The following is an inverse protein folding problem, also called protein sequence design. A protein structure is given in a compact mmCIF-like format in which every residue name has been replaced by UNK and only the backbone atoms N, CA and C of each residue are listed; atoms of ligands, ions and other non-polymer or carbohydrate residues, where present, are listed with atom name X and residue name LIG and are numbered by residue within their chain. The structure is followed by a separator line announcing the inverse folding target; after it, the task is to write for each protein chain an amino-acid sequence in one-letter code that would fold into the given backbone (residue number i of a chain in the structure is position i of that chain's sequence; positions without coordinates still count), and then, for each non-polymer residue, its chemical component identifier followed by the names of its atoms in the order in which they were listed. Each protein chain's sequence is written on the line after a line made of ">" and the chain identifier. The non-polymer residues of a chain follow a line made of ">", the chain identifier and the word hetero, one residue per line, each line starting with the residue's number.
data_IF_216075827455
#
_entry.id   IF_216075827455
#
_cell.length_a   1.000
_cell.length_b   1.000
_cell.length_c   1.000
_cell.angle_alpha   90.00
_cell.angle_beta   90.00
_cell.angle_gamma   90.00
#
_symmetry.space_group_name_H-M   'P 1'
#
loop_
_entity.id
_entity.type
_entity.pdbx_description
1 polymer ?
#
# COMPACT_ATOMS: atom_id res chain seq x y z
N UNK A 1 -16.83 1.79 -30.73
CA UNK A 1 -15.66 1.93 -31.30
C UNK A 1 -15.32 1.23 -32.57
N UNK A 2 -15.80 1.67 -33.78
CA UNK A 2 -15.14 0.83 -34.80
C UNK A 2 -13.67 0.41 -34.83
N UNK A 3 -13.55 -0.60 -34.97
CA UNK A 3 -12.17 -1.34 -34.90
C UNK A 3 -11.09 -0.45 -35.48
N UNK A 4 -9.86 -0.13 -35.02
CA UNK A 4 -8.89 1.02 -35.84
C UNK A 4 -8.53 -0.50 -36.86
N UNK A 5 -9.09 -0.11 -38.24
CA UNK A 5 -8.57 -1.05 -39.22
C UNK A 5 -6.98 -1.40 -39.20
N UNK A 6 -6.09 -1.22 -38.72
CA UNK A 6 -4.49 -1.17 -38.67
C UNK A 6 -4.22 -2.45 -37.54
N UNK A 7 -5.69 -2.14 -36.47
CA UNK A 7 -5.81 -3.66 -35.52
C UNK A 7 -7.01 -4.81 -35.35
N UNK A 8 -7.36 -5.76 -36.23
CA UNK A 8 -8.33 -6.21 -36.57
C UNK A 8 -8.53 -6.85 -35.09
N UNK A 9 -9.63 -7.37 -34.96
CA UNK A 9 -10.57 -8.38 -33.44
C UNK A 9 -9.73 -7.79 -32.11
N UNK A 10 -9.27 -6.83 -31.74
CA UNK A 10 -8.94 -6.36 -30.67
C UNK A 10 -10.29 -6.47 -30.00
N UNK A 11 -9.80 -5.79 -28.28
CA UNK A 11 -10.92 -6.26 -27.37
C UNK A 11 -10.36 -5.30 -26.33
N UNK A 12 -9.93 -3.91 -26.67
CA UNK A 12 -9.45 -2.88 -25.64
C UNK A 12 -10.28 -3.09 -24.36
N UNK A 13 -9.75 -2.55 -23.35
CA UNK A 13 -9.76 -2.63 -21.69
C UNK A 13 -9.51 -1.26 -21.08
N UNK A 14 -10.92 -0.23 -20.14
CA UNK A 14 -10.82 0.25 -19.63
C UNK A 14 -9.68 0.18 -18.23
N UNK A 15 -8.89 1.03 -17.35
CA UNK A 15 -8.30 0.70 -16.39
C UNK A 15 -8.36 1.26 -15.29
N UNK A 16 -9.21 0.62 -14.51
CA UNK A 16 -10.50 1.31 -13.39
C UNK A 16 -9.28 0.92 -11.92
N UNK A 17 -8.68 1.94 -11.47
CA UNK A 17 -8.07 1.87 -10.22
C UNK A 17 -8.79 2.33 -9.33
N UNK A 18 -8.87 1.61 -8.09
CA UNK A 18 -9.76 2.13 -6.97
C UNK A 18 -8.50 2.59 -5.96
N UNK A 19 -8.77 3.75 -5.38
CA UNK A 19 -7.60 3.95 -4.61
C UNK A 19 -8.69 5.42 -4.12
N UNK A 20 -8.30 5.15 -2.63
CA UNK A 20 -9.38 6.16 -1.74
C UNK A 20 -8.47 7.53 -1.89
N UNK A 21 -8.79 8.85 -1.27
CA UNK A 21 -8.23 10.15 -1.74
C UNK A 21 -7.71 10.32 -0.48
N UNK A 22 -6.29 9.18 -0.35
CA UNK A 22 -5.56 9.23 1.21
C UNK A 22 -3.84 9.77 0.56
N UNK A 23 -3.13 9.86 0.99
CA UNK A 23 -1.82 10.54 0.75
C UNK A 23 -1.47 9.07 0.86
N UNK A 24 -1.48 8.14 1.14
CA UNK A 24 -1.17 6.72 1.14
C UNK A 24 -1.35 6.42 -0.16
N UNK A 25 -2.65 6.44 -0.80
CA UNK A 25 -3.63 6.06 -2.11
C UNK A 25 -2.82 6.92 -3.10
N UNK A 26 -2.40 8.21 -2.86
CA UNK A 26 -2.22 8.92 -4.15
C UNK A 26 -0.47 8.74 -4.55
N UNK A 27 0.21 8.44 -3.77
CA UNK A 27 1.91 8.05 -4.56
C UNK A 27 1.59 6.71 -5.02
N UNK A 28 0.68 5.52 -4.23
CA UNK A 28 1.06 4.18 -4.92
C UNK A 28 0.29 4.49 -6.47
N UNK A 29 -0.76 4.85 -6.59
CA UNK A 29 -1.90 5.50 -7.85
C UNK A 29 -0.44 5.98 -8.52
N UNK A 30 0.08 7.39 -8.46
CA UNK A 30 1.00 7.48 -9.95
C UNK A 30 2.37 6.93 -9.99
N UNK A 31 2.73 5.77 -8.89
CA UNK A 31 3.57 4.70 -9.56
C UNK A 31 3.06 3.79 -10.65
N UNK A 32 1.38 2.99 -10.37
CA UNK A 32 1.06 2.50 -10.90
C UNK A 32 0.62 3.22 -12.26
N UNK A 33 -0.06 3.96 -12.09
CA UNK A 33 0.05 5.35 -13.46
C UNK A 33 1.10 5.17 -14.46
N UNK A 34 2.21 5.80 -13.72
CA UNK A 34 3.55 5.66 -14.84
C UNK A 34 3.44 4.50 -15.70
N UNK A 35 3.89 3.54 -14.57
CA UNK A 35 3.55 1.74 -15.44
C UNK A 35 2.78 1.77 -16.14
N UNK A 36 1.56 2.42 -15.98
CA UNK A 36 0.91 1.97 -17.19
C UNK A 36 0.59 2.39 -18.16
N UNK A 37 1.36 3.86 -17.99
CA UNK A 37 1.42 4.60 -19.17
C UNK A 37 2.74 3.92 -19.98
N UNK A 38 3.98 3.71 -19.65
CA UNK A 38 4.83 2.75 -19.78
C UNK A 38 4.61 1.56 -20.76
N UNK A 39 4.16 0.70 -19.92
CA UNK A 39 3.33 -0.56 -20.80
C UNK A 39 2.79 -0.06 -22.06
N UNK A 40 1.62 0.64 -21.78
CA UNK A 40 0.66 1.08 -23.06
C UNK A 40 1.80 1.49 -23.91
N UNK A 41 3.34 2.47 -24.09
CA UNK A 41 3.61 2.86 -25.11
C UNK A 41 4.48 1.95 -25.37
N UNK A 42 5.03 1.17 -24.74
CA UNK A 42 5.96 -0.61 -25.29
C UNK A 42 5.30 -1.14 -26.21
N UNK A 43 3.84 -1.46 -25.76
CA UNK A 43 3.09 -2.51 -26.59
C UNK A 43 2.20 -1.42 -28.21
N UNK A 44 2.53 -0.11 -27.59
CA UNK A 44 2.53 -0.01 -29.46
C UNK A 44 0.75 0.88 -29.73
N UNK A 45 0.81 1.08 -30.65
CA UNK A 45 -0.60 1.91 -31.17
C UNK A 45 -1.89 0.50 -30.89
N UNK A 46 -1.82 -1.02 -31.02
CA UNK A 46 -2.60 -1.92 -30.94
C UNK A 46 -2.88 -2.47 -29.46
N UNK A 47 -2.73 -1.21 -28.52
CA UNK A 47 -2.40 -2.09 -27.43
C UNK A 47 -4.00 -2.01 -26.28
N UNK A 48 -3.89 -3.15 -26.17
CA UNK A 48 -5.78 -3.18 -25.50
C UNK A 48 -5.60 -2.21 -24.10
N UNK A 49 -4.85 -1.90 -23.46
CA UNK A 49 -4.44 -0.63 -22.02
C UNK A 49 -4.81 0.45 -22.96
N UNK A 50 -6.76 0.85 -23.24
CA UNK A 50 -7.37 1.47 -23.87
C UNK A 50 -7.39 2.98 -23.17
N UNK A 51 -7.34 3.32 -22.01
CA UNK A 51 -7.61 4.36 -20.89
C UNK A 51 -7.13 3.83 -19.44
N UNK A 52 -7.20 4.66 -18.73
CA UNK A 52 -7.11 4.77 -17.21
C UNK A 52 -7.77 5.82 -16.75
N UNK A 53 -8.84 5.81 -15.42
CA UNK A 53 -9.27 6.27 -14.63
C UNK A 53 -9.06 5.51 -13.16
N UNK A 54 -8.54 6.39 -12.61
CA UNK A 54 -8.39 6.46 -10.78
C UNK A 54 -9.94 6.68 -10.23
N UNK A 55 -10.64 5.72 -9.98
CA UNK A 55 -11.96 5.88 -8.99
C UNK A 55 -11.45 6.11 -7.46
N UNK A 56 -11.94 7.35 -7.05
CA UNK A 56 -11.11 8.14 -5.97
C UNK A 56 -12.27 8.59 -4.78
N UNK A 57 -12.98 7.54 -4.25
CA UNK A 57 -13.53 7.65 -3.29
C UNK A 57 -12.97 8.72 -2.11
N UNK A 58 -13.56 10.05 -2.03
CA UNK A 58 -12.92 10.93 -1.35
C UNK A 58 -14.09 11.74 -0.30
N UNK A 59 -13.98 12.69 1.21
CA UNK A 59 -14.92 13.07 1.53
C UNK A 59 -15.61 13.64 -0.02
N UNK A 60 -17.40 13.78 0.73
CA UNK A 60 -18.13 14.12 -0.06
C UNK A 60 -17.77 14.84 -1.69
N UNK A 61 -16.66 13.19 -2.28
CA UNK A 61 -16.62 13.45 -3.84
C UNK A 61 -15.46 14.50 -4.15
N UNK A 62 -14.62 15.09 -2.87
CA UNK A 62 -14.01 16.66 -3.42
C UNK A 62 -12.85 15.55 -3.67
N UNK A 63 -12.19 16.56 -4.55
CA UNK A 63 -10.23 16.28 -5.27
C UNK A 63 -9.69 16.76 -3.89
N UNK A 64 -8.38 15.82 -4.58
CA UNK A 64 -7.19 15.23 -3.44
C UNK A 64 -6.44 16.20 -4.28
N UNK A 65 -6.26 16.51 -5.38
CA UNK A 65 -5.12 17.44 -5.81
C UNK A 65 -4.35 16.64 -6.87
N UNK A 66 -4.54 15.52 -7.26
CA UNK A 66 -3.77 13.99 -7.64
C UNK A 66 -4.22 14.25 -9.42
N UNK A 67 -5.48 14.81 -9.41
CA UNK A 67 -6.25 14.76 -11.29
C UNK A 67 -5.61 15.06 -12.05
N UNK A 68 -4.91 16.73 -11.88
CA UNK A 68 -3.77 17.16 -12.59
C UNK A 68 -2.50 16.10 -13.13
N UNK A 69 -2.53 14.80 -12.44
CA UNK A 69 -1.47 14.02 -12.95
C UNK A 69 -2.05 12.91 -13.12
N UNK A 70 -2.84 12.05 -12.86
CA UNK A 70 -3.85 11.19 -13.31
C UNK A 70 -5.53 10.93 -13.56
N UNK A 71 -5.93 10.90 -14.51
CA UNK A 71 -7.33 11.00 -14.91
C UNK A 71 -8.18 10.47 -13.95
N UNK A 72 -8.89 11.19 -12.96
CA UNK A 72 -9.66 10.61 -12.01
C UNK A 72 -11.39 10.74 -12.32
N UNK A 73 -11.84 10.18 -11.57
CA UNK A 73 -13.05 10.25 -11.14
C UNK A 73 -13.56 10.17 -9.35
N UNK A 74 -13.74 11.15 -8.91
CA UNK A 74 -13.98 11.74 -7.72
C UNK A 74 -15.66 11.00 -7.71
N UNK A 75 -15.87 10.06 -5.95
CA UNK A 75 -17.50 9.93 -5.77
C UNK A 75 -17.36 9.65 -4.14
N UNK A 76 -18.48 9.87 -4.04
CA UNK A 76 -18.46 10.46 -2.41
C UNK A 76 -17.96 9.18 -1.59
N UNK A 77 -17.18 9.16 -0.34
CA UNK A 77 -16.80 8.16 -0.04
C UNK A 77 -17.89 7.75 1.34
N UNK A 78 -17.86 6.03 2.13
CA UNK A 78 -18.79 6.07 3.26
C UNK A 78 -18.39 6.94 4.16
N UNK A 79 -19.62 7.60 5.05
CA UNK A 79 -18.94 8.46 5.80
C UNK A 79 -18.45 8.07 7.02
N UNK A 80 -17.95 8.54 7.74
CA UNK A 80 -17.63 8.05 8.95
C UNK A 80 -18.03 7.43 10.08
N UNK A 81 -19.68 8.00 10.19
CA UNK A 81 -20.61 6.89 11.08
C UNK A 81 -21.45 6.04 10.59
N UNK A 82 -20.91 5.44 8.92
CA UNK A 82 -21.42 4.89 8.64
C UNK A 82 -20.34 3.78 8.78
N UNK A 83 -19.28 3.77 8.58
CA UNK A 83 -17.85 3.23 8.88
C UNK A 83 -17.64 2.62 10.48
N UNK A 84 -18.27 3.59 11.22
CA UNK A 84 -18.15 2.86 12.74
C UNK A 84 -18.84 1.97 12.88
N UNK A 85 -19.88 1.78 11.91
CA UNK A 85 -21.15 0.49 12.75
C UNK A 85 -20.20 -0.54 11.82
N UNK A 86 -19.44 -0.75 11.02
CA UNK A 86 -18.58 -2.21 11.09
C UNK A 86 -17.21 -1.87 11.01
N UNK A 87 -16.92 -1.45 12.45
CA UNK A 87 -15.38 -1.36 12.69
C UNK A 87 -14.36 -0.88 12.25
N UNK A 88 -14.60 0.50 11.73
CA UNK A 88 -14.10 1.60 11.05
C UNK A 88 -13.58 0.51 9.71
N UNK A 89 -13.86 -0.29 8.92
CA UNK A 89 -13.82 -1.24 7.93
C UNK A 89 -13.50 -0.12 7.03
N UNK A 90 -12.57 0.51 6.20
CA UNK A 90 -12.22 1.35 5.17
C UNK A 90 -12.36 0.36 3.64
N UNK A 91 -12.16 -0.73 3.75
CA UNK A 91 -12.07 -1.38 2.52
C UNK A 91 -13.39 -1.78 2.00
N UNK A 92 -14.39 -1.33 2.64
CA UNK A 92 -15.88 -1.06 1.69
C UNK A 92 -16.23 -0.05 1.05
N UNK A 93 -14.94 1.18 1.14
CA UNK A 93 -15.17 1.83 -0.11
C UNK A 93 -14.93 1.35 -1.37
N UNK A 94 -14.34 -0.08 -1.39
CA UNK A 94 -14.03 -0.71 -2.69
C UNK A 94 -15.36 -0.51 -3.49
N UNK A 95 -16.35 -1.44 -2.92
CA UNK A 95 -17.48 -1.97 -4.16
C UNK A 95 -18.36 -0.36 -3.55
N UNK A 96 -18.53 0.43 -2.75
CA UNK A 96 -19.42 1.41 -2.57
C UNK A 96 -19.06 2.54 -3.90
N UNK A 97 -17.50 2.54 -4.14
CA UNK A 97 -17.05 3.32 -5.32
C UNK A 97 -17.43 3.14 -6.65
N UNK A 98 -17.15 1.69 -6.53
CA UNK A 98 -18.01 0.78 -7.98
C UNK A 98 -19.07 1.06 -8.06
N UNK A 99 -20.38 0.89 -7.08
CA UNK A 99 -21.32 1.31 -6.63
C UNK A 99 -21.84 2.41 -7.38
N UNK A 100 -21.33 3.36 -6.94
CA UNK A 100 -21.59 4.91 -6.88
C UNK A 100 -21.38 5.52 -8.59
N UNK A 101 -20.12 4.74 -8.85
CA UNK A 101 -19.53 5.19 -10.52
C UNK A 101 -20.71 4.67 -11.32
N UNK A 102 -21.51 3.21 -11.53
CA UNK A 102 -22.16 2.99 -11.94
C UNK A 102 -23.95 3.73 -11.82
N UNK A 103 -24.17 4.00 -10.30
CA UNK A 103 -24.90 4.89 -10.21
C UNK A 103 -25.20 6.18 -10.80
N UNK A 104 -23.93 6.96 -11.61
CA UNK A 104 -23.93 8.04 -12.14
C UNK A 104 -24.14 8.02 -13.66
N UNK A 105 -24.95 7.77 -14.87
CA UNK A 105 -24.61 8.11 -15.88
C UNK A 105 -23.79 8.63 -16.55
N UNK A 106 -23.59 10.14 -16.22
CA UNK A 106 -22.53 10.82 -16.62
C UNK A 106 -21.04 10.41 -16.42
N UNK A 107 -20.62 10.11 -14.77
CA UNK A 107 -19.37 9.12 -15.25
C UNK A 107 -19.30 7.82 -15.51
N UNK A 108 -20.36 6.61 -15.83
CA UNK A 108 -20.44 5.63 -16.11
C UNK A 108 -20.29 6.03 -17.68
N UNK A 109 -21.04 6.88 -18.56
CA UNK A 109 -20.53 7.14 -19.79
C UNK A 109 -18.95 7.48 -20.03
N UNK A 110 -17.94 7.51 -19.08
CA UNK A 110 -17.07 7.83 -19.25
C UNK A 110 -15.91 6.80 -19.51
N UNK A 111 -16.62 5.96 -19.97
CA UNK A 111 -16.05 4.54 -19.89
C UNK A 111 -16.55 3.83 -20.88
N UNK A 112 -16.42 3.76 -22.22
CA UNK A 112 -16.86 3.62 -23.60
C UNK A 112 -16.19 2.01 -23.66
N UNK A 113 -15.44 1.15 -23.20
CA UNK A 113 -14.56 -0.11 -23.46
C UNK A 113 -15.77 -1.09 -23.00
N UNK A 114 -16.22 -1.81 -23.78
CA UNK A 114 -16.78 -3.31 -23.12
C UNK A 114 -16.26 -3.98 -22.15
N UNK A 115 -14.89 -3.95 -22.21
CA UNK A 115 -14.29 -4.31 -20.71
C UNK A 115 -13.81 -3.20 -20.15
N UNK A 116 -13.59 -3.37 -18.60
CA UNK A 116 -12.95 -2.96 -17.57
C UNK A 116 -11.72 -4.13 -16.98
N UNK A 117 -10.26 -3.11 -16.19
CA UNK A 117 -9.78 -4.24 -15.45
C UNK A 117 -10.08 -3.00 -14.21
N UNK A 118 -10.10 -4.17 -13.27
CA UNK A 118 -10.30 -3.29 -11.90
C UNK A 118 -8.86 -3.58 -11.79
N UNK A 119 -7.89 -2.63 -11.06
CA UNK A 119 -6.57 -2.58 -10.25
C UNK A 119 -6.73 -2.04 -8.88
N UNK A 120 -5.82 -1.97 -8.38
CA UNK A 120 -5.93 -1.00 -6.67
C UNK A 120 -4.26 -0.78 -6.90
N UNK A 121 -4.06 0.09 -5.83
CA UNK A 121 -3.13 1.01 -5.24
C UNK A 121 -1.62 0.37 -5.43
N UNK A 122 -1.31 -0.84 -4.78
CA UNK A 122 -0.40 -1.50 -5.12
C UNK A 122 -0.16 -2.59 -5.80
N UNK A 123 0.03 -2.44 -6.96
CA UNK A 123 -0.11 -2.94 -8.32
C UNK A 123 0.78 -1.93 -9.27
N UNK A 124 1.93 -2.82 -10.08
CA UNK A 124 2.93 -2.26 -10.78
C UNK A 124 3.05 -3.07 -12.02
N UNK A 125 2.50 -2.75 -12.86
CA UNK A 125 2.42 -3.44 -14.39
C UNK A 125 4.00 -3.45 -14.93
N UNK A 126 4.14 -4.70 -15.05
CA UNK A 126 5.48 -5.19 -15.42
C UNK A 126 6.00 -4.85 -17.19
N UNK A 127 4.89 -5.49 -17.81
CA UNK A 127 4.93 -5.83 -19.25
C UNK A 127 3.82 -5.31 -19.61
N UNK A 128 3.18 -5.05 -20.88
CA UNK A 128 2.10 -4.98 -21.75
C UNK A 128 1.19 -6.29 -21.61
N UNK A 129 -0.42 -5.43 -20.70
CA UNK A 129 -1.40 -6.10 -20.73
C UNK A 129 -2.24 -6.29 -21.72
N UNK A 130 -2.72 -7.72 -22.45
CA UNK A 130 -3.65 -7.45 -23.46
C UNK A 130 -4.66 -8.08 -22.40
N UNK A 131 -6.16 -8.06 -23.20
CA UNK A 131 -7.43 -8.59 -22.30
C UNK A 131 -7.09 -9.94 -22.57
N UNK A 132 -7.02 -10.35 -21.13
CA UNK A 132 -7.15 -11.91 -21.27
C UNK A 132 -8.55 -12.63 -20.86
N UNK A 133 -9.57 -11.88 -20.80
CA UNK A 133 -10.58 -12.41 -20.94
C UNK A 133 -11.41 -12.91 -22.11
N UNK A 134 -12.81 -13.32 -21.91
CA UNK A 134 -13.24 -13.29 -23.20
C UNK A 134 -14.64 -13.20 -22.78
N UNK A 135 -15.21 -13.70 -24.26
CA UNK A 135 -16.95 -13.86 -24.31
C UNK A 135 -17.36 -14.57 -23.07
N UNK A 136 -18.17 -14.11 -22.14
CA UNK A 136 -18.91 -14.28 -20.81
C UNK A 136 -18.28 -15.26 -20.22
N UNK A 137 -16.74 -14.56 -19.99
CA UNK A 137 -15.63 -14.97 -18.97
C UNK A 137 -14.66 -13.82 -18.41
N UNK A 138 -14.53 -13.82 -17.22
CA UNK A 138 -13.28 -12.52 -16.79
C UNK A 138 -12.28 -13.75 -16.85
N UNK A 139 -11.15 -12.42 -16.61
CA UNK A 139 -9.80 -13.17 -16.03
C UNK A 139 -9.45 -12.65 -14.62
N UNK A 140 -8.65 -13.63 -13.94
CA UNK A 140 -8.17 -13.31 -12.44
C UNK A 140 -7.41 -13.81 -12.39
N UNK A 141 -7.08 -13.09 -11.18
CA UNK A 141 -5.92 -13.89 -10.27
C UNK A 141 -6.59 -14.82 -9.14
N UNK A 142 -5.77 -16.01 -9.04
CA UNK A 142 -6.10 -17.15 -7.65
C UNK A 142 -5.30 -16.55 -6.50
N UNK A 143 -6.27 -16.23 -5.13
CA UNK A 143 -5.36 -16.13 -4.13
C UNK A 143 -5.67 -17.60 -3.45
N UNK A 144 -4.67 -17.88 -3.02
CA UNK A 144 -4.48 -19.57 -2.23
C UNK A 144 -5.11 -19.27 -1.01
N UNK A 145 -5.07 -18.13 -0.29
CA UNK A 145 -6.21 -17.89 0.96
C UNK A 145 -8.01 -17.96 0.53
N UNK A 146 -8.15 -18.16 -0.55
CA UNK A 146 -9.68 -18.03 -0.75
C UNK A 146 -10.43 -19.40 -1.22
N UNK A 147 -9.83 -20.71 -1.05
CA UNK A 147 -10.33 -21.53 -1.38
C UNK A 147 -11.26 -22.21 -0.42
N UNK A 148 -12.89 -21.63 -1.11
CA UNK A 148 -13.53 -22.20 -0.10
C UNK A 148 -13.64 -23.88 0.08
N UNK A 149 -14.64 -23.96 1.37
CA UNK A 149 -14.76 -25.76 1.41
C UNK A 149 -15.46 -25.19 2.63
N UNK A 150 -15.97 -27.21 2.81
CA UNK A 150 -17.20 -27.11 3.85
C UNK A 150 -17.58 -26.56 5.08
N UNK A 151 -16.62 -25.95 5.85
CA UNK A 151 -16.37 -24.79 6.94
C UNK A 151 -16.86 -23.92 6.52
N UNK A 152 -16.80 -23.34 5.84
CA UNK A 152 -17.51 -21.95 4.99
C UNK A 152 -18.48 -21.75 4.55
N UNK A 153 -18.87 -23.14 4.70
CA UNK A 153 -20.61 -23.02 4.19
C UNK A 153 -21.54 -22.01 5.22
N UNK A 154 -21.88 -21.59 6.48
CA UNK A 154 -22.03 -20.70 7.42
C UNK A 154 -21.82 -19.81 6.78
N UNK A 155 -21.14 -18.78 6.08
CA UNK A 155 -20.85 -17.74 6.41
C UNK A 155 -21.25 -17.22 4.80
N UNK A 156 -21.39 -18.17 3.68
CA UNK A 156 -22.02 -18.34 2.44
C UNK A 156 -23.43 -17.98 2.72
N UNK A 157 -24.25 -18.49 3.02
CA UNK A 157 -25.44 -19.33 3.85
C UNK A 157 -25.72 -17.62 4.34
N UNK A 158 -24.89 -17.23 4.74
CA UNK A 158 -25.47 -15.84 5.94
C UNK A 158 -25.97 -14.64 4.88
N UNK A 159 -25.51 -14.37 3.38
CA UNK A 159 -25.85 -13.48 2.68
C UNK A 159 -26.16 -14.01 1.20
N UNK A 160 -26.12 -15.84 1.01
CA UNK A 160 -26.83 -16.14 -0.28
C UNK A 160 -27.82 -17.03 0.15
N UNK A 161 -28.99 -16.35 1.04
CA UNK A 161 -30.13 -17.24 1.92
C UNK A 161 -30.79 -18.23 0.60
N UNK A 162 -30.61 -17.41 -0.21
CA UNK A 162 -31.50 -18.48 -1.77
C UNK A 162 -30.99 -19.42 -2.40
N UNK A 163 -29.89 -19.69 -1.68
CA UNK A 163 -29.33 -21.09 -2.20
C UNK A 163 -28.59 -20.89 -3.62
N UNK A 164 -28.60 -19.56 -4.29
CA UNK A 164 -27.99 -19.86 -6.04
C UNK A 164 -26.71 -20.21 -5.94
N UNK A 165 -25.81 -20.24 -4.70
CA UNK A 165 -24.43 -21.13 -5.09
C UNK A 165 -24.22 -21.31 -3.87
N UNK A 166 -23.16 -22.56 -4.02
CA UNK A 166 -22.81 -22.97 -2.51
C UNK A 166 -20.92 -22.95 -2.88
N UNK A 167 -20.42 -23.37 -1.56
CA UNK A 167 -19.11 -23.03 -1.24
C UNK A 167 -18.60 -23.34 -2.77
N UNK A 168 -18.74 -24.98 -3.14
CA UNK A 168 -18.15 -25.68 -4.31
C UNK A 168 -18.38 -24.67 -5.63
N UNK A 169 -19.50 -23.42 -5.79
CA UNK A 169 -19.45 -22.82 -7.01
C UNK A 169 -18.25 -21.75 -6.82
N UNK A 170 -17.51 -21.17 -6.06
CA UNK A 170 -16.88 -20.09 -5.67
C UNK A 170 -15.22 -20.40 -6.05
N UNK A 171 -14.88 -19.84 -6.99
CA UNK A 171 -13.67 -19.77 -7.11
C UNK A 171 -12.74 -18.70 -6.16
N UNK A 172 -11.48 -19.48 -5.76
CA UNK A 172 -10.53 -18.39 -5.12
C UNK A 172 -9.73 -17.04 -5.74
N UNK A 173 -11.05 -16.25 -5.64
CA UNK A 173 -10.52 -14.80 -6.59
C UNK A 173 -11.11 -13.46 -5.66
N UNK A 174 -10.58 -12.62 -6.22
CA UNK A 174 -11.76 -11.12 -5.62
C UNK A 174 -11.82 -10.39 -6.27
N UNK A 175 -11.88 -8.91 -6.10
CA UNK A 175 -12.18 -7.95 -7.37
C UNK A 175 -11.03 -7.50 -7.97
N UNK A 176 -10.04 -7.54 -7.89
CA UNK A 176 -8.46 -7.14 -8.09
C UNK A 176 -7.53 -8.06 -7.84
N UNK A 177 -7.00 -8.08 -9.26
CA UNK A 177 -6.67 -7.63 -10.17
C UNK A 177 -7.63 -8.59 -11.19
N UNK A 178 -8.62 -7.97 -11.78
CA UNK A 178 -9.65 -8.52 -12.41
C UNK A 178 -9.83 -7.91 -14.47
N UNK A 179 -10.42 -8.87 -15.69
CA UNK A 179 -10.51 -8.22 -16.20
C UNK A 179 -11.90 -8.69 -16.41
N UNK A 180 -13.08 -8.06 -16.71
CA UNK A 180 -14.67 -8.37 -17.11
C UNK A 180 -15.33 -7.41 -17.68
N UNK A 181 -16.28 -7.91 -18.57
CA UNK A 181 -17.32 -7.24 -18.89
C UNK A 181 -17.67 -5.90 -17.98
N UNK A 182 -17.83 -4.64 -18.88
CA UNK A 182 -18.32 -3.65 -17.70
C UNK A 182 -20.06 -4.23 -17.32
N UNK A 183 -20.45 -4.62 -18.38
CA UNK A 183 -22.43 -5.26 -17.69
C UNK A 183 -21.97 -6.09 -17.15
N UNK A 184 -21.15 -7.28 -16.82
CA UNK A 184 -21.07 -8.00 -15.77
C UNK A 184 -20.80 -7.21 -14.51
N UNK A 185 -19.96 -6.36 -14.33
CA UNK A 185 -19.37 -6.06 -13.38
C UNK A 185 -20.73 -4.63 -12.74
N UNK A 186 -21.42 -4.41 -13.41
CA UNK A 186 -22.74 -3.46 -13.43
C UNK A 186 -23.29 -4.15 -12.52
N UNK A 187 -23.81 -5.44 -13.43
CA UNK A 187 -24.96 -6.54 -12.46
C UNK A 187 -24.51 -7.38 -11.22
N UNK A 188 -22.97 -7.37 -11.16
CA UNK A 188 -22.57 -7.89 -9.68
C UNK A 188 -22.08 -6.74 -8.49
N UNK A 189 -21.81 -5.81 -9.23
CA UNK A 189 -21.81 -4.97 -7.80
C UNK A 189 -22.72 -4.42 -6.87
N UNK A 190 -24.03 -4.18 -6.84
CA UNK A 190 -25.19 -3.93 -6.16
C UNK A 190 -24.79 -5.06 -5.08
N UNK A 191 -24.97 -6.76 -5.57
CA UNK A 191 -24.58 -7.46 -4.44
C UNK A 191 -23.19 -7.61 -4.30
N UNK A 192 -22.38 -7.64 -4.66
CA UNK A 192 -20.92 -7.59 -4.11
C UNK A 192 -21.14 -6.05 -2.92
N UNK A 193 -21.56 -5.53 -2.95
CA UNK A 193 -21.53 -4.04 -2.01
C UNK A 193 -22.44 -4.66 -0.48
N UNK A 194 -23.73 -5.16 -0.93
CA UNK A 194 -24.40 -5.81 0.26
C UNK A 194 -23.95 -6.67 0.96
N UNK A 195 -23.49 -7.78 0.07
CA UNK A 195 -22.36 -9.28 0.85
C UNK A 195 -21.21 -8.58 1.32
N UNK A 196 -20.58 -7.15 1.14
CA UNK A 196 -19.81 -6.88 1.59
C UNK A 196 -19.71 -6.28 3.30
N UNK A 197 -20.72 -5.84 3.41
CA UNK A 197 -21.72 -4.97 4.22
C UNK A 197 -22.28 -6.01 5.20
N UNK A 198 -23.10 -7.48 4.92
CA UNK A 198 -23.52 -8.16 5.91
C UNK A 198 -22.70 -9.24 6.35
N UNK A 199 -21.53 -9.71 5.64
CA UNK A 199 -20.52 -10.24 6.51
C UNK A 199 -19.22 -9.31 7.15
N UNK A 200 -19.61 -8.27 7.25
CA UNK A 200 -19.00 -7.41 8.09
C UNK A 200 -19.31 -7.11 9.14
N UNK A 201 -20.97 -7.08 9.29
CA UNK A 201 -21.87 -7.09 10.09
C UNK A 201 -21.74 -8.02 11.16
N UNK A 202 -21.39 -9.22 10.89
CA UNK A 202 -21.13 -10.37 11.40
C UNK A 202 -20.03 -10.97 12.03
N UNK A 203 -19.66 -10.91 13.63
CA UNK A 203 -18.47 -11.00 13.66
C UNK A 203 -18.14 -12.93 13.61
N UNK A 204 -18.66 -13.78 12.90
CA UNK A 204 -18.12 -15.00 12.35
C UNK A 204 -17.46 -15.07 11.31
N UNK A 205 -17.80 -14.28 10.30
CA UNK A 205 -17.44 -14.71 9.12
C UNK A 205 -15.38 -14.31 9.08
N UNK A 206 -15.74 -12.54 9.78
CA UNK A 206 -13.83 -12.55 10.19
C UNK A 206 -12.99 -13.57 11.10
N UNK A 207 -13.65 -14.29 12.12
CA UNK A 207 -13.13 -15.24 12.67
C UNK A 207 -12.79 -16.85 11.90
N UNK A 208 -13.72 -16.90 11.05
CA UNK A 208 -13.39 -17.78 9.96
C UNK A 208 -12.63 -17.58 8.46
N UNK A 209 -12.88 -16.61 8.18
CA UNK A 209 -11.85 -16.54 6.75
C UNK A 209 -10.70 -15.28 7.06
N UNK A 210 -10.82 -14.36 7.86
CA UNK A 210 -10.05 -13.46 8.13
C UNK A 210 -10.74 -12.26 7.98
N UNK A 211 -10.84 -11.38 8.71
CA UNK A 211 -11.38 -9.96 8.58
C UNK A 211 -11.25 -8.97 7.17
N UNK A 212 -9.83 -8.88 6.81
CA UNK A 212 -9.51 -7.69 5.87
C UNK A 212 -9.89 -8.26 4.49
N UNK A 213 -10.20 -9.57 4.04
CA UNK A 213 -10.93 -10.24 2.97
C UNK A 213 -11.98 -10.68 2.98
N UNK A 214 -13.15 -10.01 3.90
CA UNK A 214 -14.14 -10.50 3.97
C UNK A 214 -15.29 -9.48 2.38
N UNK A 215 -14.60 -8.19 2.25
CA UNK A 215 -15.25 -8.01 1.05
C UNK A 215 -14.49 -8.78 -0.31
N UNK A 216 -13.71 -9.22 -0.49
CA UNK A 216 -13.47 -9.97 -1.60
C UNK A 216 -14.18 -11.23 -1.24
N UNK A 217 -14.49 -11.93 -0.48
CA UNK A 217 -15.51 -12.70 -0.15
C UNK A 217 -16.92 -12.61 -0.49
N UNK A 218 -17.15 -11.24 -0.43
CA UNK A 218 -18.54 -10.69 -0.65
C UNK A 218 -18.30 -10.77 -2.52
N UNK A 219 -17.34 -10.31 -3.05
CA UNK A 219 -16.94 -9.93 -4.73
C UNK A 219 -17.26 -11.92 -5.01
N UNK A 220 -16.84 -12.71 -4.47
CA UNK A 220 -17.03 -14.30 -4.75
C UNK A 220 -17.87 -14.69 -4.92
N UNK A 221 -18.41 -14.75 -3.45
CA UNK A 221 -19.89 -15.23 -3.45
C UNK A 221 -21.05 -14.28 -4.43
N UNK A 222 -20.94 -13.10 -4.53
CA UNK A 222 -21.77 -12.06 -5.61
C UNK A 222 -21.60 -13.01 -7.12
N UNK A 223 -19.85 -13.09 -7.35
CA UNK A 223 -20.02 -13.29 -9.04
C UNK A 223 -20.68 -14.95 -9.26
N UNK A 224 -20.17 -15.70 -8.26
CA UNK A 224 -21.26 -17.12 -8.22
C UNK A 224 -22.01 -17.14 -8.59
N UNK A 225 -22.82 -16.44 -7.31
CA UNK A 225 -24.91 -16.23 -7.31
C UNK A 225 -25.03 -16.39 -8.83
N UNK A 226 -24.43 -14.89 -9.06
CA UNK A 226 -24.71 -14.72 -10.48
C UNK A 226 -24.42 -15.19 -11.90
N UNK A 227 -23.71 -16.12 -11.64
CA UNK A 227 -23.15 -17.36 -12.68
C UNK A 227 -21.68 -16.72 -13.50
N UNK A 228 -21.73 -15.48 -12.79
CA UNK A 228 -20.04 -14.72 -13.03
C UNK A 228 -19.08 -16.07 -13.12
N UNK A 229 -18.14 -16.20 -14.25
CA UNK A 229 -17.23 -17.27 -14.27
C UNK A 229 -15.76 -16.05 -14.72
N UNK A 230 -14.52 -17.02 -14.02
CA UNK A 230 -13.30 -16.38 -14.14
C UNK A 230 -12.24 -17.28 -14.97
N UNK A 231 -11.46 -16.97 -15.64
CA UNK A 231 -10.65 -17.92 -16.17
C UNK A 231 -8.87 -17.53 -15.09
N UNK A 232 -8.65 -18.48 -14.32
CA UNK A 232 -7.76 -18.60 -13.57
C UNK A 232 -6.49 -17.91 -14.32
N UNK A 233 -5.99 -16.76 -14.67
CA UNK A 233 -4.92 -16.72 -15.27
C UNK A 233 -2.95 -17.14 -14.65
N UNK A 234 -2.54 -18.16 -14.89
CA UNK A 234 -1.38 -17.93 -14.54
C UNK A 234 -0.23 -17.16 -15.04
N UNK A 235 0.38 -16.45 -14.53
CA UNK A 235 1.24 -15.43 -14.18
C UNK A 235 0.75 -14.28 -14.62
N UNK A 236 -0.81 -13.98 -13.86
CA UNK A 236 -1.24 -12.60 -13.97
C UNK A 236 -0.45 -11.67 -12.71
N UNK A 237 -0.32 -12.07 -11.65
CA UNK A 237 0.51 -11.55 -10.58
C UNK A 237 1.02 -12.22 -9.84
N UNK A 238 2.03 -11.54 -9.24
CA UNK A 238 2.91 -11.78 -8.21
C UNK A 238 3.02 -11.45 -6.95
N UNK A 239 3.29 -11.82 -5.56
CA UNK A 239 3.16 -11.33 -4.08
C UNK A 239 4.33 -11.50 -3.38
N UNK A 240 5.58 -11.20 -3.96
CA UNK A 240 6.99 -11.89 -3.43
C UNK A 240 7.27 -10.97 -2.25
N UNK A 241 8.15 -11.65 -1.33
CA UNK A 241 8.31 -10.65 -0.39
C UNK A 241 9.67 -11.43 -0.27
N UNK A 242 10.81 -10.77 1.01
CA UNK A 242 12.17 -10.85 1.06
C UNK A 242 12.58 -12.63 1.38
N UNK A 243 12.28 -13.51 1.37
CA UNK A 243 12.28 -14.55 1.42
C UNK A 243 12.14 -15.58 -0.23
N UNK A 244 10.58 -14.91 -0.88
CA UNK A 244 10.33 -15.21 -2.00
C UNK A 244 11.76 -15.54 -3.32
N UNK A 245 11.45 -17.06 -3.58
CA UNK A 245 12.69 -17.88 -4.69
C UNK A 245 11.93 -16.92 -5.95
N UNK A 246 12.47 -15.83 -6.16
CA UNK A 246 12.50 -15.64 -7.64
C UNK A 246 13.42 -15.86 -8.99
N UNK A 247 12.92 -15.93 -9.71
CA UNK A 247 14.46 -15.65 -10.82
C UNK A 247 14.58 -14.96 -11.66
N UNK A 248 16.07 -14.34 -12.13
CA UNK A 248 16.12 -12.98 -12.37
C UNK A 248 15.13 -12.24 -13.45
N UNK A 249 14.70 -13.37 -14.21
CA UNK A 249 13.48 -13.25 -15.69
C UNK A 249 12.23 -12.98 -14.85
N UNK A 250 11.73 -13.58 -13.44
CA UNK A 250 10.39 -13.14 -13.14
C UNK A 250 9.24 -12.81 -13.97
N UNK A 251 9.93 -11.52 -14.16
CA UNK A 251 9.12 -10.05 -14.95
C UNK A 251 9.05 -10.58 -16.57
N UNK A 252 9.40 -11.50 -16.76
CA UNK A 252 9.13 -12.11 -18.05
C UNK A 252 7.57 -13.29 -17.95
N UNK A 253 6.96 -13.49 -16.95
CA UNK A 253 6.28 -14.46 -16.44
C UNK A 253 5.41 -13.64 -16.22
N UNK A 254 5.16 -13.02 -15.03
CA UNK A 254 4.49 -12.02 -14.65
C UNK A 254 4.06 -11.26 -15.49
N UNK A 255 2.27 -10.33 -15.01
CA UNK A 255 2.05 -9.32 -15.47
C UNK A 255 2.37 -7.70 -14.50
N UNK A 256 1.68 -8.38 -13.42
CA UNK A 256 1.58 -7.51 -12.47
C UNK A 256 2.52 -7.93 -10.70
N UNK A 257 2.86 -6.89 -10.48
CA UNK A 257 3.90 -7.29 -9.62
C UNK A 257 2.92 -6.49 -8.25
N UNK A 258 2.44 -7.40 -7.36
CA UNK A 258 1.62 -6.56 -6.39
C UNK A 258 2.42 -6.94 -4.51
N UNK A 259 2.50 -5.52 -4.11
CA UNK A 259 3.66 -5.19 -3.28
C UNK A 259 2.72 -5.08 -1.72
N UNK A 260 1.89 -6.48 -1.46
CA UNK A 260 1.17 -5.92 -0.19
C UNK A 260 1.98 -6.35 0.78
N UNK A 261 2.86 -7.36 0.45
CA UNK A 261 3.96 -7.64 1.75
C UNK A 261 5.13 -6.46 1.75
N UNK A 262 5.86 -6.45 3.10
CA UNK A 262 6.56 -5.52 3.36
C UNK A 262 8.26 -6.48 2.81
N UNK A 263 8.64 -5.83 2.22
CA UNK A 263 10.19 -6.41 1.82
C UNK A 263 11.36 -6.10 2.86
N UNK A 264 11.96 -7.25 3.75
CA UNK A 264 12.58 -6.89 5.06
C UNK A 264 13.92 -7.48 5.02
N UNK A 265 15.16 -6.67 5.06
CA UNK A 265 16.24 -6.79 5.20
C UNK A 265 17.23 -6.96 6.20
N UNK A 266 18.32 -7.22 6.24
CA UNK A 266 19.58 -6.57 7.27
C UNK A 266 20.21 -6.34 5.77
N UNK A 267 20.83 -5.33 6.61
CA UNK A 267 22.04 -4.59 5.56
C UNK A 267 22.93 -5.52 4.84
N UNK A 268 23.66 -6.96 5.77
CA UNK A 268 24.51 -7.27 5.21
C UNK A 268 23.58 -8.40 3.52
N UNK A 269 22.12 -8.15 3.49
CA UNK A 269 21.44 -9.09 2.71
C UNK A 269 20.57 -9.94 3.03
N UNK A 270 20.56 -11.00 4.77
CA UNK A 270 19.79 -11.52 4.95
C UNK A 270 18.23 -11.14 5.54
N UNK A 271 17.24 -11.75 4.60
CA UNK A 271 15.74 -11.73 4.83
C UNK A 271 15.48 -11.66 6.37
N UNK A 272 14.31 -11.03 6.08
CA UNK A 272 13.72 -10.58 7.81
C UNK A 272 12.04 -11.14 7.94
N UNK A 273 12.07 -11.68 8.87
CA UNK A 273 10.44 -12.49 8.84
C UNK A 273 9.36 -11.57 8.66
N UNK A 274 7.93 -12.13 8.31
CA UNK A 274 6.77 -11.28 8.35
C UNK A 274 6.61 -10.42 9.79
N UNK A 275 6.32 -9.62 9.81
CA UNK A 275 6.54 -8.64 11.33
C UNK A 275 7.50 -8.58 11.59
N UNK A 276 8.72 -8.08 11.04
CA UNK A 276 9.97 -7.81 11.27
C UNK A 276 10.28 -6.91 10.86
N UNK A 277 10.41 -5.40 11.18
CA UNK A 277 11.01 -4.58 10.08
C UNK A 277 12.51 -4.49 9.81
N UNK A 278 12.88 -4.75 8.50
CA UNK A 278 14.54 -4.64 8.21
C UNK A 278 14.80 -2.89 8.83
N UNK A 279 16.43 -3.72 8.55
CA UNK A 279 17.25 -2.05 8.57
C UNK A 279 17.46 -1.72 7.35
N UNK A 280 16.95 -2.53 5.86
CA UNK A 280 16.68 -2.00 5.02
C UNK A 280 15.01 -2.92 4.74
N UNK A 281 14.17 -1.54 4.62
CA UNK A 281 12.86 -1.76 4.30
C UNK A 281 11.72 -1.27 3.49
N UNK A 282 11.32 -1.84 2.60
CA UNK A 282 10.64 -1.75 1.69
C UNK A 282 9.28 -2.00 1.89
N UNK A 283 8.73 -1.23 2.78
CA UNK A 283 6.84 -1.66 2.65
C UNK A 283 6.29 -0.09 2.73
N UNK A 284 4.97 -0.43 1.88
CA UNK A 284 3.84 0.89 1.67
C UNK A 284 3.78 1.45 2.97
N UNK A 285 3.50 0.63 4.44
CA UNK A 285 3.08 0.84 5.08
C UNK A 285 3.85 2.42 5.97
N UNK A 286 4.90 2.33 5.83
CA UNK A 286 5.68 3.39 6.02
C UNK A 286 5.43 4.50 5.91
N UNK A 287 4.79 4.43 4.46
CA UNK A 287 4.52 5.97 3.52
C UNK A 287 2.96 6.21 4.06
N UNK A 288 2.25 6.45 4.95
CA UNK A 288 1.01 5.77 4.99
C UNK A 288 0.59 7.52 5.11
N UNK A 289 1.47 8.32 5.85
CA UNK A 289 0.93 10.17 5.76
C UNK A 289 2.26 10.81 5.36
N UNK A 290 2.76 10.04 4.39
CA UNK A 290 3.82 11.06 3.39
C UNK A 290 4.17 10.39 1.72
N UNK A 291 4.49 10.94 1.22
CA UNK A 291 5.12 10.18 -0.47
C UNK A 291 6.38 9.63 0.00
N UNK A 292 7.16 8.40 -0.35
CA UNK A 292 8.34 8.19 -0.05
C UNK A 292 9.27 9.00 -0.91
N UNK A 293 10.31 9.30 -0.44
CA UNK A 293 11.23 10.33 -0.87
C UNK A 293 11.99 9.64 -2.23
N UNK A 294 12.70 10.54 -3.30
CA UNK A 294 13.39 10.19 -4.09
C UNK A 294 14.69 9.45 -4.27
N UNK A 295 15.34 9.61 -3.01
CA UNK A 295 16.45 9.31 -2.53
C UNK A 295 16.47 7.65 -2.00
N UNK A 296 15.65 6.70 -2.05
CA UNK A 296 15.45 5.14 -1.52
C UNK A 296 17.04 4.67 -1.83
N UNK A 297 17.51 4.55 -0.78
CA UNK A 297 18.61 3.59 -0.96
C UNK A 297 18.66 2.08 -1.28
N UNK A 298 19.20 1.50 -2.35
CA UNK A 298 19.01 0.43 -3.41
C UNK A 298 19.06 -0.67 -2.44
N UNK A 299 18.54 -2.20 -2.48
CA UNK A 299 18.01 -3.13 -1.60
C UNK A 299 19.76 -4.06 -1.46
N UNK A 300 19.95 -4.55 -0.39
CA UNK A 300 21.23 -5.25 0.11
C UNK A 300 21.73 -6.13 -1.28
N UNK A 301 23.27 -6.27 -1.28
CA UNK A 301 23.80 -7.15 -2.21
C UNK A 301 22.71 -8.63 -2.73
N UNK A 302 22.77 -9.21 -1.10
CA UNK A 302 21.72 -10.54 -0.73
C UNK A 302 20.18 -10.70 -1.07
N UNK A 303 20.05 -9.31 -1.85
CA UNK A 303 18.40 -9.29 -1.98
C UNK A 303 18.31 -10.21 -2.59
N UNK A 304 16.90 -10.40 -2.70
CA UNK A 304 16.17 -11.26 -4.00
C UNK A 304 15.69 -10.02 -5.34
N UNK A 305 15.39 -10.87 -6.28
CA UNK A 305 15.56 -10.70 -7.64
C UNK A 305 14.22 -9.32 -7.93
N UNK A 306 12.82 -9.71 -7.19
CA UNK A 306 12.14 -9.12 -7.15
C UNK A 306 12.22 -8.01 -6.39
N UNK A 307 12.88 -7.74 -4.73
CA UNK A 307 13.36 -6.72 -4.59
C UNK A 307 13.75 -5.69 -5.39
N UNK A 308 14.61 -5.88 -5.67
CA UNK A 308 15.57 -5.03 -6.58
C UNK A 308 14.74 -4.43 -7.93
N UNK A 309 13.95 -5.03 -8.30
CA UNK A 309 12.97 -4.59 -9.35
C UNK A 309 11.74 -3.97 -8.96
N UNK A 310 11.28 -4.31 -8.11
CA UNK A 310 10.44 -3.52 -7.37
C UNK A 310 11.04 -2.12 -6.57
N UNK A 311 11.87 -1.90 -5.94
CA UNK A 311 13.10 -0.73 -5.78
C UNK A 311 13.33 0.11 -7.28
N UNK A 312 13.66 -0.56 -8.04
CA UNK A 312 13.85 0.40 -9.30
C UNK A 312 12.26 0.63 -10.02
N UNK A 313 11.31 0.05 -9.73
CA UNK A 313 10.40 0.74 -10.18
C UNK A 313 9.92 1.48 -9.42
N UNK A 314 9.26 1.91 -8.03
CA UNK A 314 9.78 3.23 -7.49
C UNK A 314 10.04 4.25 -7.62
N UNK A 315 11.54 3.73 -7.71
CA UNK A 315 12.31 5.08 -8.25
C UNK A 315 12.32 5.73 -9.61
N UNK A 316 11.84 4.85 -11.10
CA UNK A 316 12.03 4.91 -11.71
C UNK A 316 10.50 6.66 -11.82
N UNK A 317 9.68 5.49 -11.17
CA UNK A 317 8.10 6.54 -11.64
C UNK A 317 8.36 7.84 -10.58
N UNK A 318 9.16 8.09 -9.55
CA UNK A 318 9.28 9.03 -8.54
C UNK A 318 10.42 9.89 -9.10
N UNK A 319 11.64 9.06 -9.98
CA UNK A 319 12.60 10.49 -10.75
C UNK A 319 11.51 10.75 -11.87
N UNK A 320 10.92 10.02 -12.83
CA UNK A 320 10.17 10.68 -13.89
C UNK A 320 8.96 11.57 -13.32
N UNK A 321 8.46 11.51 -12.33
CA UNK A 321 7.88 12.83 -12.03
C UNK A 321 8.35 14.14 -11.28
N UNK A 322 9.74 14.10 -11.06
CA UNK A 322 10.91 14.98 -10.85
C UNK A 322 9.79 15.69 -9.59
N UNK A 323 10.54 17.25 -9.87
CA UNK A 323 9.57 18.23 -9.20
C UNK A 323 8.10 18.36 -9.28
N UNK A 324 7.43 17.20 -9.58
CA UNK A 324 5.94 16.92 -9.09
C UNK A 324 5.64 16.12 -8.24
N UNK A 325 6.93 15.61 -7.86
CA UNK A 325 6.76 14.70 -6.92
C UNK A 325 7.09 15.37 -5.13
N UNK A 326 5.99 15.35 -4.15
CA UNK A 326 5.59 15.94 -3.18
C UNK A 326 6.98 16.05 -2.11
N UNK A 327 7.62 17.05 -1.68
CA UNK A 327 8.62 17.20 -0.37
C UNK A 327 8.20 16.27 0.63
N UNK A 328 8.86 15.40 1.15
CA UNK A 328 9.02 14.58 2.06
C UNK A 328 9.94 14.45 2.97
N UNK A 329 9.21 14.46 4.65
CA UNK A 329 9.95 13.90 5.93
C UNK A 329 9.80 12.54 5.97
N UNK A 330 9.35 11.80 5.36
CA UNK A 330 9.98 10.36 5.52
C UNK A 330 10.86 10.02 5.13
N UNK A 331 11.63 9.10 5.76
CA UNK A 331 12.82 8.14 5.58
C UNK A 331 12.72 7.28 4.24
N UNK A 332 14.21 7.01 3.54
CA UNK A 332 14.10 6.37 2.85
C UNK A 332 13.76 4.98 3.37
N UNK A 333 14.59 3.82 2.36
CA UNK A 333 14.19 2.06 2.29
C UNK A 333 14.83 2.14 3.95
N UNK A 334 16.05 2.83 4.32
CA UNK A 334 16.80 2.89 5.88
C UNK A 334 16.64 3.51 7.07
N UNK A 335 16.16 2.98 7.99
CA UNK A 335 16.22 3.64 9.33
C UNK A 335 14.29 3.53 9.97
N UNK A 336 13.53 2.65 9.26
CA UNK A 336 12.34 1.98 10.02
C UNK A 336 12.82 1.61 10.83
N UNK A 337 13.82 0.79 10.90
CA UNK A 337 14.01 -0.45 12.20
C UNK A 337 14.59 0.71 13.21
N UNK A 338 14.08 0.80 14.66
CA UNK A 338 14.01 1.75 15.76
C UNK A 338 14.50 0.27 16.58
N UNK A 339 15.11 -0.13 17.07
CA UNK A 339 15.63 -1.08 18.19
C UNK A 339 16.64 -0.53 19.31
N UNK A 340 16.05 -0.40 20.28
CA UNK A 340 16.88 0.38 21.40
C UNK A 340 18.22 -0.11 21.35
N UNK A 341 19.39 0.83 22.10
CA UNK A 341 20.56 0.66 21.16
C UNK A 341 21.15 -0.34 22.37
N UNK A 342 21.69 -1.04 21.88
CA UNK A 342 22.79 -2.28 22.93
C UNK A 342 23.97 -1.34 23.69
N UNK A 343 24.16 -1.75 24.63
CA UNK A 343 25.71 -1.13 25.49
C UNK A 343 26.75 -1.08 24.43
N UNK A 344 27.01 -1.93 23.71
CA UNK A 344 27.96 -2.00 22.52
C UNK A 344 27.79 -0.99 21.57
N UNK A 345 26.73 -0.60 21.15
CA UNK A 345 26.62 0.53 20.12
C UNK A 345 26.52 1.97 20.71
N UNK A 346 26.29 1.87 22.39
CA UNK A 346 26.27 3.13 23.24
C UNK A 346 28.16 3.51 23.21
N UNK A 347 28.96 2.10 23.53
CA UNK A 347 30.28 2.20 24.10
C UNK A 347 31.25 2.81 22.57
N UNK A 348 30.62 2.59 21.07
CA UNK A 348 31.10 3.33 20.17
C UNK A 348 30.78 4.36 19.82
N UNK A 349 29.57 4.71 20.21
CA UNK A 349 28.91 6.36 19.72
C UNK A 349 29.59 7.08 20.92
N UNK A 350 30.01 8.23 20.27
CA UNK A 350 30.65 9.83 20.71
C UNK A 350 29.26 9.77 21.92
N UNK A 351 27.98 10.13 20.80
CA UNK A 351 27.16 11.16 21.40
C UNK A 351 26.39 10.44 22.73
N UNK A 352 26.01 9.11 21.86
CA UNK A 352 25.19 7.83 22.99
C UNK A 352 26.05 7.87 23.87
N UNK A 353 27.12 8.09 24.23
CA UNK A 353 28.13 7.87 25.77
C UNK A 353 27.24 9.11 26.42
N UNK A 354 27.85 10.51 25.38
CA UNK A 354 27.46 11.94 25.87
C UNK A 354 25.97 11.77 26.44
N UNK A 355 24.94 11.67 25.87
CA UNK A 355 23.70 11.21 26.17
C UNK A 355 23.06 10.89 27.06
N UNK A 356 23.67 9.35 27.47
CA UNK A 356 23.27 8.15 28.68
C UNK A 356 23.21 8.93 29.67
N UNK A 357 22.21 8.46 30.55
CA UNK A 357 22.11 9.32 31.95
C UNK A 357 21.86 10.50 32.26
N UNK A 358 21.76 11.49 31.08
CA UNK A 358 21.59 13.08 31.02
C UNK A 358 20.16 13.10 30.83
N UNK A 359 19.22 14.01 31.71
CA UNK A 359 18.12 14.32 31.61
C UNK A 359 18.00 15.75 31.23
N UNK A 360 16.72 16.09 30.33
CA UNK A 360 16.50 17.01 29.68
C UNK A 360 14.83 17.32 29.59
N UNK A 361 14.67 18.92 29.62
CA UNK A 361 13.00 19.04 29.29
C UNK A 361 12.81 19.17 27.48
N UNK A 362 11.49 18.32 27.32
CA UNK A 362 10.75 18.07 25.93
C UNK A 362 9.87 19.61 26.01
N UNK A 363 10.34 20.20 25.03
CA UNK A 363 9.49 21.41 25.46
C UNK A 363 8.66 22.14 26.02
N UNK A 364 10.13 22.66 26.79
CA UNK A 364 9.92 22.49 28.50
C UNK A 364 8.93 21.49 29.86
N UNK A 365 8.99 21.12 29.51
CA UNK A 365 8.28 19.37 30.20
C UNK A 365 9.54 18.43 30.28
N UNK A 366 9.49 18.38 31.72
CA UNK A 366 10.95 17.54 32.51
C UNK A 366 9.70 16.27 32.58
N UNK A 367 10.64 14.68 32.51
CA UNK A 367 12.03 14.41 32.09
C UNK A 367 11.61 13.93 30.79
N UNK A 368 12.81 13.79 30.07
CA UNK A 368 13.49 12.85 29.05
C UNK A 368 14.42 12.65 29.69
N UNK A 369 14.92 11.00 29.64
CA UNK A 369 16.27 10.98 30.24
C UNK A 369 16.11 9.06 29.27
N UNK A 370 17.83 9.44 29.12
CA UNK A 370 18.63 8.29 27.96
C UNK A 370 19.24 7.56 28.43
N UNK A 371 18.17 5.85 29.49
CA UNK A 371 18.95 4.99 29.93
C UNK A 371 19.81 4.04 29.57
N UNK A 372 20.43 3.21 30.23
CA UNK A 372 20.85 2.27 29.27
C UNK A 372 19.96 1.23 28.76
N UNK A 373 20.14 0.33 28.27
CA UNK A 373 19.41 -0.65 27.36
C UNK A 373 19.11 -0.12 26.19
N UNK A 374 18.79 0.93 25.81
CA UNK A 374 18.08 2.28 25.04
C UNK A 374 16.75 2.34 25.72
N UNK A 375 16.18 2.58 26.81
CA UNK A 375 15.27 2.61 27.00
C UNK A 375 14.78 4.47 27.67
N UNK A 376 14.29 4.95 27.13
CA UNK A 376 13.67 6.68 26.90
C UNK A 376 12.52 6.22 28.58
N UNK A 377 13.09 7.05 29.26
CA UNK A 377 12.23 7.60 30.08
C UNK A 377 11.45 8.85 29.61
N UNK A 378 10.26 8.95 29.55
CA UNK A 378 9.41 10.47 29.47
C UNK A 378 8.71 10.69 29.98
N UNK A 379 8.10 11.88 30.11
CA UNK A 379 7.19 12.33 30.72
C UNK A 379 5.28 11.69 30.36
N UNK A 380 5.61 10.60 29.31
CA UNK A 380 4.24 9.84 28.93
C UNK A 380 4.18 8.64 28.98
N UNK A 381 5.45 7.65 29.64
CA UNK A 381 5.46 7.11 29.76
C UNK A 381 7.05 6.60 29.28
N UNK A 382 7.51 4.90 28.99
CA UNK A 382 8.82 4.74 28.62
C UNK A 382 8.26 4.54 27.18
N UNK A 383 9.84 4.95 26.60
CA UNK A 383 9.75 5.01 25.00
C UNK A 383 11.30 3.85 24.82
N UNK A 384 11.98 4.31 23.59
CA UNK A 384 13.13 3.46 22.75
C UNK A 384 14.09 5.15 22.49
N UNK A 385 14.95 4.50 22.38
CA UNK A 385 16.30 5.74 21.72
C UNK A 385 17.64 4.47 21.29
N UNK A 386 17.80 5.38 20.55
CA UNK A 386 19.39 4.73 19.81
C UNK A 386 19.93 5.59 18.66
N UNK A 387 20.94 5.29 18.01
CA UNK A 387 21.26 5.76 17.00
C UNK A 387 20.61 5.87 15.55
N UNK A 388 20.26 7.31 15.00
CA UNK A 388 19.89 7.20 13.92
C UNK A 388 20.69 6.70 12.22
N UNK A 389 20.51 5.86 11.83
CA UNK A 389 21.35 5.28 10.72
C UNK A 389 21.86 6.19 9.42
N UNK A 390 20.33 6.63 9.13
CA UNK A 390 20.38 7.71 8.17
C UNK A 390 18.99 8.65 8.13
N UNK A 391 18.96 9.67 8.86
CA UNK A 391 18.27 10.61 9.08
C UNK A 391 18.01 11.21 7.94
N UNK A 392 16.74 11.77 7.33
CA UNK A 392 16.48 11.84 6.33
C UNK A 392 15.83 13.67 6.51
N UNK A 393 16.57 14.69 5.97
CA UNK A 393 15.66 16.21 5.82
C UNK A 393 17.46 16.62 7.20
N UNK A 394 18.18 15.91 7.32
CA UNK A 394 18.82 16.51 8.70
C UNK A 394 20.31 16.67 7.69
N UNK A 395 20.29 17.48 7.42
CA UNK A 395 21.85 17.96 6.89
C UNK A 395 22.96 17.53 8.33
N UNK A 396 22.70 18.23 9.28
CA UNK A 396 23.52 18.37 10.39
C UNK A 396 23.96 17.10 10.97
N UNK A 397 22.89 15.99 10.61
CA UNK A 397 23.06 15.03 10.76
C UNK A 397 24.23 14.03 10.05
N UNK A 398 24.36 14.12 8.82
CA UNK A 398 25.22 13.73 7.93
C UNK A 398 26.85 13.29 8.71
N UNK A 399 27.70 12.19 8.19
CA UNK A 399 28.60 11.85 8.95
C UNK A 399 29.82 13.32 8.72
N UNK A 400 30.67 13.38 9.55
CA UNK A 400 30.96 12.67 11.05
C UNK A 400 29.93 12.92 11.79
N UNK A 401 28.93 13.56 11.49
CA UNK A 401 27.89 13.58 12.98
C UNK A 401 26.70 12.52 13.10
N UNK A 402 26.89 12.70 14.08
CA UNK A 402 25.89 11.55 15.04
C UNK A 402 24.39 11.74 15.21
N UNK A 403 23.48 11.17 15.24
CA UNK A 403 22.47 11.86 15.32
C UNK A 403 21.82 10.15 16.29
N UNK A 404 20.55 10.87 17.36
CA UNK A 404 19.73 9.95 18.29
C UNK A 404 18.24 9.46 17.20
N UNK A 405 17.81 8.61 17.42
CA UNK A 405 16.47 7.78 17.39
C UNK A 405 15.44 8.27 18.90
N UNK A 406 14.09 8.25 18.81
CA UNK A 406 13.57 8.57 19.94
C UNK A 406 12.53 8.16 19.48
N UNK A 407 11.56 7.18 19.87
CA UNK A 407 9.94 6.57 20.07
C UNK A 407 9.67 6.39 21.14
N UNK A 408 8.41 7.47 21.22
CA UNK A 408 7.55 7.28 22.26
C UNK A 408 6.41 7.77 22.27
N UNK A 409 4.82 7.44 22.75
CA UNK A 409 3.87 7.94 22.71
C UNK A 409 3.08 7.79 21.17
N UNK A 410 3.71 6.46 20.47
CA UNK A 410 3.54 6.62 19.12
C UNK A 410 3.87 7.22 17.86
N UNK A 411 4.96 7.74 18.17
CA UNK A 411 5.66 8.73 17.16
C UNK A 411 7.50 8.82 17.37
N UNK A 412 7.72 8.70 16.00
CA UNK A 412 9.25 8.45 16.33
C UNK A 412 9.65 9.49 15.11
N UNK A 413 11.24 10.25 15.89
CA UNK A 413 11.69 11.32 15.71
C UNK A 413 13.11 10.85 15.95
N UNK A 414 13.80 12.27 15.36
CA UNK A 414 15.52 12.09 14.88
C UNK A 414 15.85 12.83 15.90
N UNK A 415 16.70 13.26 16.67
CA UNK A 415 17.32 14.06 17.37
C UNK A 415 18.60 14.68 17.37
N UNK A 416 18.95 15.40 17.57
CA UNK A 416 20.15 16.04 17.12
C UNK A 416 20.38 17.13 18.31
N UNK A 417 22.02 17.07 18.61
CA UNK A 417 22.21 18.05 19.87
C UNK A 417 22.82 19.07 20.01
N UNK A 418 23.15 20.28 19.87
CA UNK A 418 24.53 21.23 20.09
C UNK A 418 25.61 20.82 20.48
N UNK A 419 26.75 21.30 19.98
CA UNK A 419 28.05 20.98 20.28
C UNK A 419 28.08 21.43 22.01
N UNK A 420 27.81 21.62 22.64
CA UNK A 420 27.72 21.63 24.18
C UNK A 420 27.23 20.71 25.08
N UNK A 421 26.14 20.30 24.17
CA UNK A 421 24.81 19.25 24.87
C UNK A 421 24.27 19.67 25.83
N UNK A 422 23.87 21.30 25.53
CA UNK A 422 22.79 22.14 26.29
C UNK A 422 21.09 22.08 25.86
N UNK A 423 21.38 21.78 24.61
CA UNK A 423 20.21 22.15 23.41
C UNK A 423 19.90 20.64 22.56
N UNK A 424 18.63 20.33 22.20
CA UNK A 424 18.70 19.27 21.27
C UNK A 424 17.41 19.76 20.46
N UNK A 425 17.85 19.40 19.33
CA UNK A 425 16.49 19.70 18.29
C UNK A 425 16.06 18.37 18.15
N UNK A 426 14.19 18.03 17.71
CA UNK A 426 14.24 17.01 17.68
C UNK A 426 12.91 17.07 16.55
N UNK A 427 12.79 16.13 15.26
CA UNK A 427 12.18 16.27 13.61
C UNK A 427 11.03 15.27 14.17
N UNK A 428 10.06 14.89 14.04
CA UNK A 428 8.96 14.23 14.06
C UNK A 428 9.06 13.74 12.46
N UNK A 429 9.11 11.91 11.99
CA UNK A 429 9.20 11.57 11.15
C UNK A 429 7.93 11.55 10.13
N UNK A 430 7.09 11.54 11.00
CA UNK A 430 5.39 11.17 10.27
C UNK A 430 5.58 12.69 9.40
N UNK A 431 5.35 14.13 10.24
CA UNK A 431 5.32 15.61 9.46
C UNK A 431 6.31 16.34 9.32
N UNK A 432 7.32 16.28 9.91
CA UNK A 432 8.46 17.03 10.48
C UNK A 432 8.07 17.93 11.28
N UNK A 433 6.99 17.69 12.03
CA UNK A 433 7.09 18.46 14.10
C UNK A 433 8.34 18.48 14.41
N UNK A 434 8.63 20.27 15.01
CA UNK A 434 10.39 20.14 15.15
C UNK A 434 10.25 20.93 16.81
N UNK A 435 10.40 20.02 17.84
CA UNK A 435 10.10 20.00 19.39
C UNK A 435 11.89 20.37 19.54
N UNK A 436 11.87 21.09 20.11
CA UNK A 436 13.47 21.46 20.98
C UNK A 436 13.54 21.07 22.22
N UNK A 437 14.58 20.72 22.69
CA UNK A 437 14.74 20.71 24.37
C UNK A 437 15.75 20.95 24.57
N UNK A 438 15.94 21.11 26.22
CA UNK A 438 17.24 22.02 26.97
C UNK A 438 17.68 20.85 27.95
N UNK A 439 19.08 20.67 28.12
CA UNK A 439 19.42 19.57 29.12
C UNK A 439 19.58 20.70 30.79
N UNK A 440 18.63 19.22 31.47
CA UNK A 440 18.76 19.66 33.06
C UNK A 440 19.91 19.62 33.41
N UNK A 441 20.69 20.84 34.09
CA UNK A 441 21.99 20.13 34.63
C UNK A 441 21.60 20.71 36.09
N UNK A 442 22.13 19.46 37.44
CA UNK A 442 22.01 19.16 38.31
C UNK A 442 22.99 19.38 39.28
#
# INVERSE_FOLDING_TARGET
>A
HKADPKCPNRRPYHTLLTAQGTIYNQWQARIMYFHWQKQRAADGPCSDMAAFTRLCPSKDGESDGVEKYIPTIFVAQLTPAVLAKYGHFGVLNRPHSVMEFFRNPELRARVTEEYVMLAETDHVLMKPLPNLASEGVAAAHAFGYMHAGPHHAKVIDLVNPQGDCTWRDLQPVGPSPLIIKLTDLEKLTPRWLNYSYELRADPMPARLIQDWVLEMWGYSIAAASLGVRHKIIDGFQIEPNAYARTSDDFNKKYYIFHYTYGIEYRLDGQPQGFNTIGEWSMDKRHYGGAYPPPDLDPPPEGANPSSRWLHNAWNSAIQAAGATWPDTNAMGTIGWRRESISSSEISRSKLAKAVRGTEWLWSGIKSLIFNDAGVLKTPWGEGKWGIAPKPKGLPWCAPPNECLFVDFSGAAHHVWFDADLSKFTSVRVGDGEIVNGTRIRH
#
